data_IF_505993446149
#
_entry.id   IF_505993446149
#
_cell.length_a   1.000
_cell.length_b   1.000
_cell.length_c   1.000
_cell.angle_alpha   90.00
_cell.angle_beta   90.00
_cell.angle_gamma   90.00
#
_symmetry.space_group_name_H-M   'P 1'
#
loop_
_entity.id
_entity.type
_entity.pdbx_description
1 polymer ?
#
# COMPACT_ATOMS: atom_id res chain seq x y z
N UNK A 1 41.35 27.90 -18.87
CA UNK A 1 41.61 26.20 -18.93
C UNK A 1 42.06 25.84 -17.52
N UNK A 2 41.81 24.61 -16.46
CA UNK A 2 42.53 24.56 -15.73
C UNK A 2 42.24 22.65 -15.60
N UNK A 3 43.42 22.33 -15.94
CA UNK A 3 43.50 21.06 -16.07
C UNK A 3 44.50 20.06 -15.21
N UNK A 4 43.52 19.34 -14.16
CA UNK A 4 43.45 18.33 -12.73
C UNK A 4 44.72 17.45 -13.17
N UNK A 5 45.12 17.27 -12.63
CA UNK A 5 46.52 16.18 -12.34
C UNK A 5 45.75 15.05 -11.92
N UNK A 6 46.12 13.50 -12.81
CA UNK A 6 46.40 12.60 -11.87
C UNK A 6 46.17 12.10 -10.44
N UNK A 7 45.40 10.96 -10.59
CA UNK A 7 45.75 10.32 -9.59
C UNK A 7 45.30 8.63 -10.17
N UNK A 8 46.41 7.56 -9.62
CA UNK A 8 46.91 6.36 -10.48
C UNK A 8 46.29 5.23 -9.66
N UNK A 9 45.67 4.39 -9.50
CA UNK A 9 45.60 2.63 -9.66
C UNK A 9 45.90 2.21 -8.35
N UNK A 10 44.79 1.53 -8.04
CA UNK A 10 45.34 0.00 -7.57
C UNK A 10 44.10 -0.62 -6.75
N UNK A 11 43.21 -1.51 -7.39
CA UNK A 11 43.89 -3.18 -7.43
C UNK A 11 44.02 -3.64 -5.42
N UNK A 12 43.47 -4.33 -5.52
CA UNK A 12 43.71 -5.71 -4.36
C UNK A 12 41.95 -6.47 -3.81
N UNK A 13 41.73 -7.07 -4.37
CA UNK A 13 41.78 -8.51 -3.88
C UNK A 13 40.78 -9.09 -2.86
N UNK A 14 40.48 -9.82 -3.10
CA UNK A 14 39.60 -11.28 -2.06
C UNK A 14 40.10 -11.22 -0.59
N UNK A 15 38.81 -11.32 0.06
CA UNK A 15 39.57 -12.40 1.52
C UNK A 15 37.82 -13.39 1.50
N UNK A 16 37.95 -14.35 1.27
CA UNK A 16 36.93 -15.69 1.89
C UNK A 16 36.09 -15.02 3.13
N UNK A 17 34.53 -16.02 3.27
CA UNK A 17 34.61 -16.97 4.22
C UNK A 17 32.95 -17.21 4.24
N UNK A 18 32.48 -18.48 4.29
CA UNK A 18 31.27 -18.90 4.64
C UNK A 18 31.35 -19.00 5.96
N UNK A 19 31.08 -19.06 7.03
CA UNK A 19 30.65 -19.90 8.07
C UNK A 19 28.89 -19.71 9.17
N UNK A 20 28.25 -20.84 8.47
CA UNK A 20 27.04 -21.66 9.02
C UNK A 20 27.52 -21.91 10.52
N UNK A 21 26.69 -21.38 11.65
CA UNK A 21 26.16 -22.37 12.64
C UNK A 21 25.48 -21.24 14.20
N UNK A 22 24.74 -21.68 13.93
CA UNK A 22 23.42 -22.43 15.30
C UNK A 22 23.51 -20.97 16.89
N UNK A 23 22.03 -20.73 16.78
CA UNK A 23 21.45 -20.87 18.01
C UNK A 23 22.40 -19.87 18.70
N UNK A 24 21.83 -19.00 19.90
CA UNK A 24 21.32 -18.70 21.11
C UNK A 24 20.07 -18.35 21.50
N UNK A 25 19.17 -19.05 22.62
CA UNK A 25 18.28 -18.71 23.30
C UNK A 25 17.96 -17.99 24.31
N UNK A 26 17.31 -16.64 24.01
CA UNK A 26 17.41 -15.97 25.38
C UNK A 26 15.86 -15.41 25.26
N UNK A 27 15.37 -16.42 26.21
CA UNK A 27 13.43 -15.98 26.71
C UNK A 27 13.78 -14.80 27.78
N UNK A 28 13.08 -13.82 27.10
CA UNK A 28 12.41 -12.55 27.54
C UNK A 28 11.26 -12.70 27.96
N UNK A 29 10.33 -13.44 29.17
CA UNK A 29 9.14 -12.38 29.49
C UNK A 29 8.87 -11.39 29.67
N UNK A 30 8.52 -11.22 27.81
CA UNK A 30 7.68 -9.65 28.24
C UNK A 30 6.04 -9.57 28.55
N UNK A 31 5.92 -8.69 29.17
CA UNK A 31 4.23 -8.91 29.26
C UNK A 31 3.29 -9.12 28.22
N UNK A 32 2.58 -10.06 28.00
CA UNK A 32 1.51 -10.46 27.14
C UNK A 32 0.16 -9.09 27.04
N UNK A 33 0.76 -8.06 26.64
CA UNK A 33 0.17 -7.35 25.62
C UNK A 33 -0.63 -7.74 24.60
N UNK A 34 -1.85 -8.42 24.33
CA UNK A 34 -2.08 -8.71 22.55
C UNK A 34 -1.47 -7.36 21.98
N UNK A 35 -0.44 -7.29 20.90
CA UNK A 35 0.06 -6.77 20.16
C UNK A 35 -1.42 -6.80 19.07
N UNK A 36 -2.44 -6.24 19.11
CA UNK A 36 -3.10 -6.26 18.00
C UNK A 36 -2.37 -6.00 16.35
N UNK A 37 -1.77 -7.13 16.33
CA UNK A 37 -1.23 -6.92 15.01
C UNK A 37 -2.08 -7.63 13.75
N UNK A 38 -2.46 -5.89 13.27
CA UNK A 38 -3.30 -5.66 12.09
C UNK A 38 -2.29 -5.67 11.47
N UNK A 39 -1.77 -7.03 10.53
CA UNK A 39 -1.24 -6.80 9.34
C UNK A 39 -1.47 -6.19 8.23
N UNK A 40 -1.32 -4.73 8.10
CA UNK A 40 -1.78 -4.11 6.99
C UNK A 40 -0.78 -4.43 5.06
N UNK A 41 -1.83 -4.93 4.34
CA UNK A 41 -1.15 -5.40 2.74
C UNK A 41 -0.80 -3.55 2.60
N UNK A 42 -0.16 -3.49 1.40
CA UNK A 42 0.12 -1.99 1.08
C UNK A 42 -0.18 -2.38 -0.75
N UNK A 43 -0.74 -1.31 -1.28
CA UNK A 43 -0.77 -0.47 -2.44
C UNK A 43 -0.51 0.42 -2.78
N UNK A 44 0.75 0.83 -3.63
CA UNK A 44 1.20 2.20 -4.37
C UNK A 44 0.27 2.52 -5.24
N UNK A 45 -0.38 3.84 -5.43
CA UNK A 45 -1.18 4.45 -6.80
C UNK A 45 -0.55 5.57 -7.42
N UNK A 46 -0.61 6.32 -8.35
CA UNK A 46 0.11 7.43 -9.04
C UNK A 46 -1.15 7.97 -9.79
N UNK A 47 -2.35 7.34 -9.90
CA UNK A 47 -3.14 8.29 -10.83
C UNK A 47 -4.40 7.96 -10.37
N UNK A 48 -5.59 8.71 -10.04
CA UNK A 48 -7.05 8.75 -9.93
C UNK A 48 -7.57 9.11 -11.12
N UNK A 49 -9.10 8.16 -10.92
CA UNK A 49 -9.67 8.84 -12.20
C UNK A 49 -11.18 8.73 -11.12
N UNK A 50 -11.45 10.11 -11.35
CA UNK A 50 -13.00 10.28 -10.62
C UNK A 50 -14.20 10.35 -11.91
N UNK A 51 -14.83 9.39 -11.57
CA UNK A 51 -16.64 8.88 -12.57
C UNK A 51 -17.47 10.38 -12.13
N UNK A 52 -18.10 11.09 -12.83
CA UNK A 52 -19.26 11.95 -12.75
C UNK A 52 -20.40 11.52 -13.02
N UNK A 53 -21.48 11.90 -12.29
CA UNK A 53 -22.67 11.39 -12.83
C UNK A 53 -23.35 11.26 -14.43
N UNK A 54 -22.62 12.13 -15.18
CA UNK A 54 -23.16 11.98 -16.56
C UNK A 54 -22.12 10.83 -17.06
N UNK A 55 -21.63 9.88 -16.41
CA UNK A 55 -20.48 9.29 -17.23
C UNK A 55 -19.18 9.93 -17.54
N UNK A 56 -19.29 11.16 -17.90
CA UNK A 56 -17.27 11.52 -17.77
C UNK A 56 -16.35 10.94 -17.01
N UNK A 57 -15.24 11.09 -17.23
CA UNK A 57 -14.13 10.38 -16.21
C UNK A 57 -13.09 11.46 -16.77
N UNK A 58 -12.59 11.94 -15.09
CA UNK A 58 -11.06 12.63 -14.81
C UNK A 58 -10.51 12.40 -14.36
N UNK A 59 -8.92 12.14 -15.14
CA UNK A 59 -7.89 11.36 -14.88
C UNK A 59 -7.17 12.46 -13.57
N UNK A 60 -6.35 12.76 -13.00
CA UNK A 60 -5.60 13.18 -12.12
C UNK A 60 -4.44 12.43 -11.65
N UNK A 61 -3.10 13.23 -12.04
CA UNK A 61 -1.74 12.27 -11.56
C UNK A 61 -1.69 12.84 -10.01
N UNK A 62 -1.62 11.34 -8.95
CA UNK A 62 -1.43 11.65 -7.40
C UNK A 62 -0.21 10.67 -7.11
N UNK A 63 0.24 11.02 -5.79
CA UNK A 63 1.09 9.94 -5.01
C UNK A 63 0.22 9.34 -3.98
N UNK A 64 -0.31 7.96 -3.68
CA UNK A 64 -1.32 7.69 -2.84
C UNK A 64 -0.92 6.08 -2.63
N UNK A 65 -0.57 5.92 -0.88
CA UNK A 65 -0.26 4.38 -0.71
C UNK A 65 -1.87 4.00 -0.24
N UNK A 66 -2.48 2.94 -0.42
CA UNK A 66 -3.03 2.24 0.46
C UNK A 66 -2.97 1.49 1.03
N UNK A 67 -3.16 1.34 2.09
CA UNK A 67 -3.01 0.54 3.11
C UNK A 67 -4.13 -0.66 3.44
N UNK A 68 -4.60 -1.75 3.74
CA UNK A 68 -5.92 -2.28 4.05
C UNK A 68 -5.42 -3.97 4.41
N UNK A 69 -6.75 -3.81 5.56
CA UNK A 69 -6.42 -5.45 6.54
C UNK A 69 -8.48 -5.52 7.02
N UNK A 70 -8.58 -6.21 7.28
CA UNK A 70 -9.79 -7.29 7.69
C UNK A 70 -10.84 -5.87 8.65
N UNK A 71 -9.99 -5.20 9.32
CA UNK A 71 -10.67 -4.32 10.26
C UNK A 71 -10.25 -3.02 9.32
N UNK A 72 -9.56 -2.30 8.61
CA UNK A 72 -9.72 -1.27 8.39
C UNK A 72 -8.92 -0.98 6.98
N UNK A 73 -9.36 0.42 6.19
CA UNK A 73 -8.61 0.54 5.31
C UNK A 73 -8.29 2.08 5.67
N UNK A 74 -6.78 2.50 5.05
CA UNK A 74 -6.70 3.91 4.83
C UNK A 74 -5.66 3.94 4.00
N UNK A 75 -5.98 5.46 3.17
CA UNK A 75 -5.33 5.59 1.98
C UNK A 75 -4.36 7.22 2.12
N UNK A 76 -2.78 6.85 2.09
CA UNK A 76 -2.59 8.28 2.80
C UNK A 76 -2.00 8.69 1.16
N UNK A 77 -2.54 10.21 0.76
CA UNK A 77 -1.69 10.82 -0.34
C UNK A 77 -0.70 11.46 -0.06
N UNK A 78 0.31 11.86 -0.87
CA UNK A 78 1.27 13.00 -0.54
C UNK A 78 0.93 14.06 -0.55
N UNK A 79 0.47 14.93 0.84
CA UNK A 79 0.20 16.10 1.18
C UNK A 79 -0.60 16.06 2.35
N UNK A 80 0.01 14.83 3.34
CA UNK A 80 -0.54 14.51 4.59
C UNK A 80 -2.15 14.41 4.40
N UNK A 81 -2.98 14.32 3.67
CA UNK A 81 -4.45 14.13 3.62
C UNK A 81 -4.75 12.24 3.55
N UNK A 82 -5.23 12.01 4.32
CA UNK A 82 -5.51 10.59 5.19
C UNK A 82 -7.11 10.44 4.78
N UNK A 83 -8.02 9.23 3.94
CA UNK A 83 -8.67 8.85 4.40
C UNK A 83 -8.63 7.36 5.31
N UNK A 84 -9.44 7.30 5.73
CA UNK A 84 -9.72 5.83 6.77
C UNK A 84 -11.39 5.67 7.08
N UNK A 85 -11.16 4.20 6.26
CA UNK A 85 -12.42 3.20 6.50
C UNK A 85 -12.68 2.58 7.11
N UNK A 86 -13.14 2.55 7.96
CA UNK A 86 -13.38 0.61 9.10
C UNK A 86 -14.71 -0.25 7.87
N UNK A 87 -14.00 -0.92 8.17
CA UNK A 87 -14.36 -2.85 7.67
C UNK A 87 -15.69 -3.03 8.23
N UNK A 88 -16.83 -3.51 8.09
CA UNK A 88 -18.07 -4.21 7.85
C UNK A 88 -17.75 -5.54 7.51
N UNK A 89 -17.44 -5.47 6.58
CA UNK A 89 -17.14 -6.83 5.97
C UNK A 89 -16.73 -6.91 4.79
N UNK A 90 -15.90 -8.55 4.54
CA UNK A 90 -15.24 -8.58 3.72
C UNK A 90 -14.97 -10.11 2.64
N UNK A 91 -15.35 -9.51 1.45
CA UNK A 91 -15.39 -10.86 0.95
C UNK A 91 -13.97 -10.88 -0.26
N UNK A 92 -13.34 -12.31 -0.57
CA UNK A 92 -12.21 -12.72 -1.33
C UNK A 92 -12.85 -13.73 -2.15
N UNK A 93 -12.94 -12.97 -3.57
CA UNK A 93 -12.81 -13.91 -4.35
C UNK A 93 -11.74 -14.03 -5.52
N UNK A 94 -11.70 -14.78 -6.80
CA UNK A 94 -10.49 -15.10 -7.25
C UNK A 94 -10.53 -13.90 -8.49
N UNK A 95 -11.25 -12.79 -8.42
CA UNK A 95 -11.05 -11.59 -9.07
C UNK A 95 -10.65 -10.09 -8.62
N UNK A 96 -10.38 -10.62 -6.95
CA UNK A 96 -10.27 -9.57 -6.03
C UNK A 96 -10.98 -9.53 -4.79
N UNK A 97 -10.87 -8.55 -4.18
CA UNK A 97 -11.10 -8.07 -2.81
C UNK A 97 -12.05 -7.46 -2.91
N UNK A 98 -13.71 -7.56 -2.19
CA UNK A 98 -14.25 -6.43 -1.75
C UNK A 98 -14.57 -5.91 -0.44
N UNK A 99 -15.04 -5.21 0.24
CA UNK A 99 -14.67 -4.49 1.54
C UNK A 99 -15.93 -3.33 1.46
N UNK A 100 -16.81 -3.89 2.42
CA UNK A 100 -17.93 -3.11 2.43
C UNK A 100 -17.79 -2.42 4.03
N UNK A 101 -17.81 -0.92 3.37
CA UNK A 101 -17.31 0.04 4.60
C UNK A 101 -18.16 0.51 5.32
N UNK A 102 -17.73 1.01 6.61
CA UNK A 102 -18.87 1.75 7.63
C UNK A 102 -18.39 3.57 7.63
N UNK A 103 -18.81 3.57 6.45
CA UNK A 103 -18.48 5.17 5.74
C UNK A 103 -19.50 6.31 5.32
N UNK A 104 -19.83 7.11 5.42
CA UNK A 104 -20.77 7.75 4.56
C UNK A 104 -21.08 8.11 3.34
N UNK A 105 -20.02 8.20 3.14
CA UNK A 105 -19.76 8.89 1.44
C UNK A 105 -19.53 7.61 0.37
N UNK A 106 -19.13 6.76 0.72
CA UNK A 106 -18.56 5.36 0.65
C UNK A 106 -19.21 3.85 1.12
N UNK A 107 -20.26 3.32 0.43
CA UNK A 107 -20.11 1.91 0.72
C UNK A 107 -19.04 0.85 0.43
N UNK A 108 -18.77 1.01 -0.03
CA UNK A 108 -17.79 -0.33 -0.99
C UNK A 108 -15.88 0.30 -1.35
N UNK A 109 -15.30 -0.59 -1.30
CA UNK A 109 -13.49 -0.47 -1.71
C UNK A 109 -13.56 -1.52 -2.54
N UNK A 110 -13.04 -1.98 -3.92
CA UNK A 110 -12.65 -2.96 -4.24
C UNK A 110 -11.34 -2.69 -4.92
N UNK A 111 -10.53 -4.17 -4.43
CA UNK A 111 -9.06 -4.46 -5.15
C UNK A 111 -9.18 -5.25 -5.93
N UNK A 112 -8.83 -5.23 -7.00
CA UNK A 112 -8.45 -6.40 -8.62
C UNK A 112 -7.53 -6.93 -7.74
N UNK A 113 -7.52 -8.36 -8.36
CA UNK A 113 -6.64 -9.90 -8.30
C UNK A 113 -5.82 -8.82 -10.05
N UNK A 114 -4.35 -8.96 -9.29
CA UNK A 114 -3.04 -9.34 -10.95
C UNK A 114 -2.23 -8.44 -10.07
N UNK A 115 -1.29 -8.16 -11.00
CA UNK A 115 0.26 -7.52 -10.63
C UNK A 115 -0.13 -5.76 -10.43
N UNK A 116 -0.93 -5.54 -11.08
CA UNK A 116 -1.50 -3.97 -11.24
C UNK A 116 -2.74 -3.97 -10.45
N UNK A 117 -2.92 -3.88 -9.50
CA UNK A 117 -4.52 -3.86 -9.13
C UNK A 117 -4.96 -2.94 -8.97
N UNK A 118 -6.69 -2.61 -9.67
CA UNK A 118 -7.16 -1.49 -9.48
C UNK A 118 -7.75 -1.31 -8.08
N UNK A 119 -7.99 -0.04 -7.25
CA UNK A 119 -8.42 -0.09 -6.02
C UNK A 119 -9.68 0.76 -6.47
N UNK A 120 -11.03 0.42 -6.50
CA UNK A 120 -12.08 1.07 -6.69
C UNK A 120 -12.57 1.42 -5.76
N UNK A 121 -13.44 2.71 -5.05
CA UNK A 121 -14.22 3.46 -4.03
C UNK A 121 -15.71 3.62 -4.76
N UNK A 122 -16.50 3.39 -4.45
CA UNK A 122 -18.09 2.90 -4.73
C UNK A 122 -19.05 3.94 -4.46
N UNK A 123 -19.74 4.89 -4.25
CA UNK A 123 -20.37 5.46 -3.60
C UNK A 123 -22.19 5.01 -2.84
N UNK A 124 -22.50 5.65 -2.21
CA UNK A 124 -23.50 4.97 -1.92
C UNK A 124 -24.57 5.37 -3.25
N UNK A 125 -24.60 6.12 -3.79
CA UNK A 125 -25.81 6.53 -4.62
C UNK A 125 -25.01 6.28 -5.93
N UNK A 126 -24.24 5.44 -5.90
CA UNK A 126 -23.42 4.78 -7.19
C UNK A 126 -23.28 5.70 -8.82
N UNK A 127 -23.46 7.11 -8.18
CA UNK A 127 -23.27 8.20 -9.24
C UNK A 127 -21.87 8.55 -9.59
N UNK A 128 -20.93 8.19 -8.95
CA UNK A 128 -19.95 8.62 -9.18
C UNK A 128 -18.92 7.35 -8.05
N UNK A 129 -17.49 7.26 -8.70
CA UNK A 129 -16.80 6.26 -8.18
C UNK A 129 -15.41 6.62 -8.06
N UNK A 130 -14.33 6.48 -7.73
CA UNK A 130 -12.79 6.94 -7.26
C UNK A 130 -12.18 5.65 -7.82
N UNK A 131 -11.31 5.54 -8.64
CA UNK A 131 -10.01 4.44 -8.66
C UNK A 131 -9.49 4.52 -9.18
N UNK A 132 -7.93 4.25 -8.95
CA UNK A 132 -6.41 4.30 -8.15
C UNK A 132 -5.47 3.71 -8.63
N UNK A 133 -4.99 3.43 -9.54
CA UNK A 133 -4.05 2.87 -9.99
C UNK A 133 -2.14 3.04 -9.81
#
# INVERSE_FOLDING_TARGET
MKTFFFFILTLSILISACSNSSQDHQNSNAPNNPLDSTQYKSIKTTKEYSTNPDGSAKESQISATVFYSDKEIKIVFQGDSTWTFEVKEKTEKKEGITFVLNDKKFKELFISSGSLPLITLTTHTETSNITLM
#
